data_IF_746323897219
#
_entry.id   IF_746323897219
#
_cell.length_a   1.000
_cell.length_b   1.000
_cell.length_c   1.000
_cell.angle_alpha   90.00
_cell.angle_beta   90.00
_cell.angle_gamma   90.00
#
_symmetry.space_group_name_H-M   'P 1'
#
loop_
_entity.id
_entity.type
_entity.pdbx_description
1 polymer ?
#
# COMPACT_ATOMS: atom_id res chain seq x y z
N UNK A 1 -13.85 5.67 32.94
CA UNK A 1 -13.75 4.86 31.84
C UNK A 1 -14.34 3.61 32.16
N UNK A 2 -15.53 2.82 31.72
CA UNK A 2 -15.80 1.38 32.13
C UNK A 2 -15.10 0.56 31.32
N UNK A 3 -14.74 -1.05 32.08
CA UNK A 3 -14.15 -2.00 31.08
C UNK A 3 -14.39 -2.41 29.87
N UNK A 4 -15.57 -1.67 29.01
CA UNK A 4 -16.18 -2.05 28.04
C UNK A 4 -15.52 -0.97 26.86
N UNK A 5 -15.29 0.48 27.33
CA UNK A 5 -14.94 1.32 26.86
C UNK A 5 -13.40 1.09 26.69
N UNK A 6 -12.65 0.75 27.46
CA UNK A 6 -11.22 0.23 27.04
C UNK A 6 -11.08 -0.69 26.55
N UNK A 7 -12.02 -1.73 26.16
CA UNK A 7 -11.95 -3.08 25.38
C UNK A 7 -12.16 -1.93 23.57
N UNK A 8 -13.29 -1.81 23.20
CA UNK A 8 -13.34 -0.47 22.37
C UNK A 8 -12.24 0.25 21.95
N UNK A 9 -12.03 0.77 23.02
CA UNK A 9 -10.71 1.47 22.57
C UNK A 9 -9.77 0.47 22.12
N UNK A 10 -9.31 -0.36 22.38
CA UNK A 10 -8.05 -1.27 22.55
C UNK A 10 -8.29 -1.93 21.04
N UNK A 11 -9.83 -2.38 20.35
CA UNK A 11 -10.01 -2.79 19.09
C UNK A 11 -10.23 -1.56 18.10
N UNK A 12 -10.54 -0.65 18.53
CA UNK A 12 -10.35 0.73 17.65
C UNK A 12 -9.07 0.91 16.80
N UNK A 13 -7.88 1.02 18.17
CA UNK A 13 -5.98 1.07 17.71
C UNK A 13 -5.43 -0.16 17.21
N UNK A 14 -6.62 -1.19 17.32
CA UNK A 14 -5.78 -2.64 16.40
C UNK A 14 -6.20 -2.39 14.68
N UNK A 15 -7.29 -1.97 15.21
CA UNK A 15 -7.99 -1.75 13.41
C UNK A 15 -7.31 -0.86 12.60
N UNK A 16 -7.06 0.30 13.20
CA UNK A 16 -6.09 1.49 13.02
C UNK A 16 -4.82 1.09 12.51
N UNK A 17 -4.00 0.09 13.13
CA UNK A 17 -2.76 -0.30 13.10
C UNK A 17 -2.54 -0.94 11.52
N UNK A 18 -3.87 -1.91 11.60
CA UNK A 18 -3.77 -2.97 10.55
C UNK A 18 -4.01 -2.12 9.71
N UNK A 19 -5.01 -1.08 9.10
CA UNK A 19 -5.80 0.09 7.83
C UNK A 19 -4.35 0.36 7.91
N UNK A 20 -3.24 0.91 8.69
CA UNK A 20 -2.24 1.84 8.47
C UNK A 20 -1.01 0.89 7.45
N UNK A 21 -1.03 -0.08 7.64
CA UNK A 21 0.03 -1.70 7.86
C UNK A 21 -0.55 -1.69 5.82
N UNK A 22 -1.53 -2.15 5.89
CA UNK A 22 -2.47 -2.86 4.49
C UNK A 22 -2.00 -1.68 3.78
N UNK A 23 -1.99 -0.36 3.81
CA UNK A 23 -1.95 0.87 3.10
C UNK A 23 -1.11 0.98 2.52
N UNK A 24 -0.20 0.87 3.73
CA UNK A 24 1.56 0.91 3.16
C UNK A 24 2.12 -0.12 2.11
N UNK A 25 1.65 -1.70 2.03
CA UNK A 25 1.55 -1.92 1.47
C UNK A 25 1.08 -2.58 0.37
N UNK A 26 0.14 -1.98 -0.07
CA UNK A 26 -0.52 -1.87 -1.12
C UNK A 26 0.55 -0.50 -1.83
N UNK A 27 0.42 1.14 -0.76
CA UNK A 27 1.41 1.70 -1.53
C UNK A 27 2.77 1.44 -2.53
N UNK A 28 3.06 0.36 -1.84
CA UNK A 28 4.63 -0.34 -1.92
C UNK A 28 3.97 -0.76 -3.46
N UNK A 29 3.49 -1.73 -3.50
CA UNK A 29 2.93 -2.82 -4.76
C UNK A 29 2.84 -1.68 -5.51
N UNK A 30 1.98 -0.63 -5.57
CA UNK A 30 1.40 0.20 -6.52
C UNK A 30 3.41 0.46 -7.09
N UNK A 31 3.72 1.48 -6.33
CA UNK A 31 5.21 2.22 -6.72
C UNK A 31 6.00 0.77 -7.24
N UNK A 32 5.92 -0.17 -7.53
CA UNK A 32 6.11 -1.57 -7.89
C UNK A 32 6.07 -1.41 -9.56
N UNK A 33 4.72 -1.70 -9.47
CA UNK A 33 3.77 -1.98 -10.40
C UNK A 33 4.06 -0.64 -11.36
N UNK A 34 4.04 0.75 -11.09
CA UNK A 34 3.82 1.98 -11.61
C UNK A 34 5.88 1.71 -12.52
N UNK A 35 6.82 0.99 -11.68
CA UNK A 35 8.20 1.21 -11.89
C UNK A 35 8.08 0.50 -13.16
N UNK A 36 7.92 -0.91 -12.94
CA UNK A 36 7.51 -1.76 -13.75
C UNK A 36 7.49 -1.56 -15.31
N UNK A 37 6.17 -0.70 -15.28
CA UNK A 37 5.33 -0.21 -16.17
C UNK A 37 6.05 0.29 -16.92
N UNK A 38 6.72 1.48 -16.19
CA UNK A 38 7.65 2.53 -17.02
C UNK A 38 9.03 1.61 -17.82
N UNK A 39 9.47 0.69 -16.83
CA UNK A 39 11.04 0.10 -17.90
C UNK A 39 10.57 -0.70 -18.97
N UNK A 40 9.02 -1.09 -18.74
CA UNK A 40 8.60 -1.69 -20.18
C UNK A 40 8.37 -0.98 -21.35
N UNK A 41 8.06 0.10 -21.04
CA UNK A 41 7.16 1.13 -21.31
C UNK A 41 8.40 1.98 -22.34
N UNK A 42 9.83 2.05 -21.65
CA UNK A 42 11.24 2.74 -22.19
C UNK A 42 11.52 1.72 -23.12
N UNK A 43 11.43 0.18 -22.51
CA UNK A 43 11.84 -0.77 -23.68
C UNK A 43 11.29 -1.05 -24.96
N UNK A 44 10.12 -0.75 -24.94
CA UNK A 44 9.17 -0.70 -26.10
C UNK A 44 9.61 0.54 -26.73
N UNK A 45 9.73 1.81 -26.51
CA UNK A 45 9.93 2.75 -26.75
C UNK A 45 11.34 2.86 -27.85
N UNK A 46 12.56 2.01 -27.17
CA UNK A 46 13.74 1.94 -27.97
C UNK A 46 13.72 0.92 -28.64
N UNK A 47 12.52 0.15 -28.84
CA UNK A 47 12.52 -1.23 -29.77
C UNK A 47 11.95 -0.82 -31.11
N UNK A 48 10.89 0.57 -30.74
CA UNK A 48 10.58 1.15 -32.08
C UNK A 48 11.41 2.22 -32.49
N UNK A 49 12.02 2.72 -31.74
CA UNK A 49 12.80 3.77 -31.78
C UNK A 49 14.45 3.21 -33.27
N UNK A 50 14.41 1.83 -32.98
CA UNK A 50 15.31 1.49 -33.78
C UNK A 50 14.68 1.22 -35.40
#
# INVERSE_FOLDING_TARGET
>A
MSSGDKILNRISLDCDERISKINAETDEKCAQIMAQAKLDADKISAEIAD
#
